data_IF_265107906006
#
_entry.id   IF_265107906006
#
_cell.length_a   1.000
_cell.length_b   1.000
_cell.length_c   1.000
_cell.angle_alpha   90.00
_cell.angle_beta   90.00
_cell.angle_gamma   90.00
#
_symmetry.space_group_name_H-M   'P 1'
#
loop_
_entity.id
_entity.type
_entity.pdbx_description
1 polymer ?
#
# COMPACT_ATOMS: atom_id res chain seq x y z
N UNK A 1 -30.96 11.62 -4.61
CA UNK A 1 -30.15 12.82 -4.64
C UNK A 1 -29.12 12.09 -5.63
N UNK A 2 -29.13 13.22 -7.03
CA UNK A 2 -27.75 12.32 -7.81
C UNK A 2 -26.16 11.94 -7.49
N UNK A 3 -25.68 10.84 -7.65
CA UNK A 3 -24.79 10.70 -7.61
C UNK A 3 -23.56 11.25 -7.76
N UNK A 4 -23.72 12.46 -8.75
CA UNK A 4 -22.61 13.49 -8.69
C UNK A 4 -22.83 14.68 -8.24
N UNK A 5 -24.04 14.63 -7.28
CA UNK A 5 -24.21 15.69 -6.26
C UNK A 5 -23.56 15.26 -4.72
N UNK A 6 -23.67 13.87 -4.62
CA UNK A 6 -23.01 13.16 -3.31
C UNK A 6 -21.88 13.29 -3.38
N UNK A 7 -20.93 12.82 -5.05
CA UNK A 7 -19.45 12.58 -5.10
C UNK A 7 -19.17 13.95 -4.76
N UNK A 8 -19.32 15.15 -5.19
CA UNK A 8 -18.88 16.94 -5.17
C UNK A 8 -19.07 16.90 -3.74
N UNK A 9 -19.72 16.99 -2.68
CA UNK A 9 -19.97 16.85 -1.10
C UNK A 9 -19.06 16.12 -0.54
N UNK A 10 -18.73 14.94 -1.17
CA UNK A 10 -17.59 13.73 -0.49
C UNK A 10 -16.19 14.25 -0.85
N UNK A 11 -16.03 14.95 -1.95
CA UNK A 11 -14.63 15.10 -2.49
C UNK A 11 -14.42 16.85 -1.75
N UNK A 12 -15.31 17.55 -1.67
CA UNK A 12 -15.22 18.88 -0.95
C UNK A 12 -15.32 18.58 0.56
N UNK A 13 -15.55 17.59 1.23
CA UNK A 13 -15.21 17.29 3.06
C UNK A 13 -14.08 16.61 2.97
N UNK A 14 -13.36 15.77 1.67
CA UNK A 14 -11.79 15.09 2.04
C UNK A 14 -10.84 16.96 1.85
N UNK A 15 -11.52 17.07 0.79
CA UNK A 15 -10.49 18.01 0.36
C UNK A 15 -10.73 19.13 1.85
N UNK A 16 -11.43 19.32 2.49
CA UNK A 16 -11.26 20.41 3.26
C UNK A 16 -10.47 20.21 4.67
N UNK A 17 -10.83 18.54 4.98
CA UNK A 17 -10.07 17.69 5.74
C UNK A 17 -8.19 18.00 5.50
N UNK A 18 -8.11 17.33 4.02
CA UNK A 18 -6.74 17.78 3.98
C UNK A 18 -5.86 18.89 4.37
N UNK A 19 -6.95 20.10 3.72
CA UNK A 19 -6.12 21.36 4.04
C UNK A 19 -5.80 21.57 5.54
N UNK A 20 -6.99 21.08 6.49
CA UNK A 20 -6.48 21.55 7.95
C UNK A 20 -5.59 20.66 8.54
N UNK A 21 -5.44 19.24 7.60
CA UNK A 21 -4.35 18.77 8.05
C UNK A 21 -2.82 19.20 7.71
N UNK A 22 -2.93 19.54 6.66
CA UNK A 22 -1.62 20.58 6.14
C UNK A 22 -1.31 21.43 6.55
N UNK A 23 -2.23 22.40 7.41
CA UNK A 23 -1.32 23.58 8.51
C UNK A 23 -2.07 23.49 9.61
N UNK A 24 -1.73 21.95 10.13
CA UNK A 24 -1.44 21.41 11.23
C UNK A 24 -0.08 20.60 11.25
N UNK A 25 0.34 20.44 10.15
CA UNK A 25 2.05 19.99 9.77
C UNK A 25 2.48 20.82 9.97
N UNK A 26 2.22 22.03 8.95
CA UNK A 26 3.33 22.89 8.67
C UNK A 26 3.69 23.94 10.09
N UNK A 27 2.30 24.07 11.02
CA UNK A 27 2.15 25.20 12.13
C UNK A 27 3.09 24.52 13.08
N UNK A 28 3.16 22.98 13.10
CA UNK A 28 4.05 22.20 14.33
C UNK A 28 5.24 21.97 13.57
N UNK A 29 5.77 22.07 12.41
CA UNK A 29 6.76 21.71 11.92
C UNK A 29 8.12 22.53 11.95
N UNK A 30 7.63 23.51 11.98
CA UNK A 30 8.65 24.56 12.40
C UNK A 30 9.53 24.89 13.29
N UNK A 31 8.87 25.14 14.70
CA UNK A 31 9.43 25.47 15.88
C UNK A 31 9.97 23.84 16.40
N UNK A 32 9.56 23.13 16.55
CA UNK A 32 10.70 21.59 17.10
C UNK A 32 11.66 21.00 16.17
N UNK A 33 11.95 21.75 14.99
CA UNK A 33 13.18 21.68 14.89
C UNK A 33 14.06 22.47 14.67
N UNK A 34 13.92 23.84 15.07
CA UNK A 34 14.26 25.18 15.58
C UNK A 34 15.36 24.65 17.34
N UNK A 35 14.33 24.20 17.38
CA UNK A 35 14.92 24.06 18.76
C UNK A 35 16.16 23.25 19.46
N UNK A 36 16.97 22.86 18.67
CA UNK A 36 18.20 22.36 19.27
C UNK A 36 18.42 21.08 19.57
N UNK A 37 17.11 20.62 20.16
CA UNK A 37 16.95 18.99 20.80
C UNK A 37 17.17 18.14 19.64
N UNK A 38 17.87 18.02 18.87
CA UNK A 38 17.57 17.09 17.50
C UNK A 38 17.46 15.61 17.39
N UNK A 39 17.89 14.82 18.96
CA UNK A 39 17.51 13.56 18.58
C UNK A 39 15.95 13.26 19.49
N UNK A 40 15.29 13.83 20.03
CA UNK A 40 14.27 13.95 20.65
C UNK A 40 13.22 14.28 20.40
N UNK A 41 13.24 15.56 19.74
CA UNK A 41 12.28 16.17 19.10
C UNK A 41 12.45 15.80 17.51
N UNK A 42 12.87 15.45 16.96
CA UNK A 42 12.80 14.12 15.56
C UNK A 42 12.35 12.97 15.51
N UNK A 43 12.17 12.32 16.88
CA UNK A 43 12.11 11.23 17.29
C UNK A 43 10.10 11.71 17.47
N UNK A 44 9.74 12.83 17.93
CA UNK A 44 8.73 13.10 17.91
C UNK A 44 7.69 13.28 16.85
N UNK A 45 8.40 14.25 16.13
CA UNK A 45 8.05 14.14 14.55
C UNK A 45 7.67 13.23 13.76
N UNK A 46 8.61 11.83 13.97
CA UNK A 46 9.15 10.83 13.06
C UNK A 46 7.44 10.30 13.50
N UNK A 47 7.33 10.08 14.50
CA UNK A 47 5.96 9.24 15.50
C UNK A 47 4.64 10.07 15.08
N UNK A 48 4.66 11.54 14.54
CA UNK A 48 3.50 12.34 14.23
C UNK A 48 3.66 11.81 12.57
N UNK A 49 4.86 11.57 12.20
CA UNK A 49 4.43 10.98 10.74
C UNK A 49 4.17 10.02 9.93
N UNK A 50 4.60 8.81 11.30
CA UNK A 50 3.97 7.48 10.78
C UNK A 50 2.73 7.45 11.29
N UNK A 51 2.16 8.15 12.18
CA UNK A 51 0.58 8.41 12.77
C UNK A 51 -0.21 8.52 11.41
N UNK A 52 0.06 9.72 10.47
CA UNK A 52 -0.40 10.33 9.67
C UNK A 52 0.15 9.69 8.30
N UNK A 53 0.75 8.86 8.14
CA UNK A 53 1.30 7.60 7.24
C UNK A 53 0.08 6.31 7.27
N UNK A 54 0.07 5.72 8.55
CA UNK A 54 -0.90 4.86 8.85
C UNK A 54 -2.20 5.06 8.54
N UNK A 55 -2.72 6.65 9.30
CA UNK A 55 -3.88 7.11 8.53
C UNK A 55 -4.19 7.03 7.16
N UNK A 56 -3.07 7.75 6.55
CA UNK A 56 -3.60 7.60 5.27
C UNK A 56 -3.85 6.10 4.55
N UNK A 57 -2.77 5.45 4.50
CA UNK A 57 -2.75 3.71 4.06
C UNK A 57 -4.19 3.41 5.03
N UNK A 58 -4.49 3.31 6.03
CA UNK A 58 -5.82 2.76 6.65
C UNK A 58 -6.77 3.60 5.74
N UNK A 59 -7.16 4.75 5.34
CA UNK A 59 -8.33 4.83 4.78
C UNK A 59 -8.39 4.92 3.42
N UNK A 60 -6.76 4.86 2.71
CA UNK A 60 -6.76 4.32 1.35
C UNK A 60 -7.51 3.03 1.07
N UNK A 61 -6.89 1.80 1.94
CA UNK A 61 -7.30 0.79 2.11
C UNK A 61 -8.82 0.40 2.38
N UNK A 62 -9.30 0.93 2.90
CA UNK A 62 -11.10 1.14 3.92
C UNK A 62 -11.45 1.51 2.46
N UNK A 63 -11.30 2.63 1.73
CA UNK A 63 -12.12 2.99 1.14
C UNK A 63 -12.07 2.46 -0.19
N UNK A 64 -10.62 1.96 -0.67
CA UNK A 64 -10.28 0.96 -2.15
C UNK A 64 -11.59 -0.49 -1.88
N UNK A 65 -11.11 -0.78 -0.54
CA UNK A 65 -12.00 -2.39 -0.14
C UNK A 65 -13.47 -2.18 -0.12
N UNK A 66 -14.06 -0.91 0.74
CA UNK A 66 -14.97 -0.49 0.51
C UNK A 66 -15.72 -0.47 -0.63
N UNK A 67 -15.13 0.40 -1.36
CA UNK A 67 -15.47 0.61 -2.81
C UNK A 67 -15.65 -0.42 -3.78
N UNK A 68 -14.52 -1.30 -3.63
CA UNK A 68 -14.72 -2.86 -4.80
C UNK A 68 -15.96 -3.42 -4.24
N UNK A 69 -16.23 -3.74 -2.70
CA UNK A 69 -16.94 -4.86 -2.17
C UNK A 69 -18.93 -3.71 -2.51
N UNK A 70 -18.58 -2.68 -2.57
CA UNK A 70 -20.19 -2.47 -2.69
C UNK A 70 -20.39 -2.13 -4.20
N UNK A 71 -19.66 -2.64 -5.12
CA UNK A 71 -19.53 -2.15 -6.85
C UNK A 71 -19.40 -4.01 -7.14
N UNK A 72 -20.78 -4.61 -7.09
CA UNK A 72 -20.28 -6.29 -7.39
C UNK A 72 -19.58 -6.36 -9.05
N UNK A 73 -19.90 -5.96 -9.66
CA UNK A 73 -18.91 -5.68 -11.40
C UNK A 73 -17.70 -5.50 -11.21
N UNK A 74 -17.14 -4.46 -10.50
CA UNK A 74 -15.79 -4.13 -9.77
C UNK A 74 -15.29 -5.20 -9.28
N UNK A 75 -15.75 -5.82 -8.17
CA UNK A 75 -15.61 -6.98 -7.48
C UNK A 75 -15.69 -8.24 -7.94
N UNK A 76 -16.08 -8.80 -9.26
CA UNK A 76 -16.42 -9.71 -10.00
C UNK A 76 -14.92 -9.39 -11.27
N UNK A 77 -14.75 -8.02 -11.60
CA UNK A 77 -13.74 -8.22 -12.60
C UNK A 77 -12.21 -8.30 -11.78
N UNK A 78 -12.33 -7.57 -10.45
CA UNK A 78 -10.94 -7.68 -9.93
C UNK A 78 -10.57 -9.42 -9.31
N UNK A 79 -11.74 -10.41 -9.06
CA UNK A 79 -11.37 -11.36 -8.99
C UNK A 79 -11.28 -12.11 -10.03
N UNK A 80 -11.81 -12.24 -11.17
CA UNK A 80 -11.68 -13.13 -12.78
C UNK A 80 -10.12 -12.43 -12.70
N UNK A 81 -9.38 -11.21 -12.51
CA UNK A 81 -8.16 -10.87 -12.70
C UNK A 81 -7.00 -11.63 -11.85
N UNK A 82 -7.19 -11.62 -10.48
CA UNK A 82 -6.81 -11.87 -9.42
C UNK A 82 -6.80 -13.85 -10.01
N UNK A 83 -7.59 -14.44 -10.22
CA UNK A 83 -7.82 -15.42 -10.65
C UNK A 83 -6.98 -15.87 -12.15
N UNK A 84 -7.39 -15.34 -13.06
CA UNK A 84 -6.45 -15.44 -14.36
C UNK A 84 -4.86 -15.71 -14.29
N UNK A 85 -4.44 -14.36 -13.12
CA UNK A 85 -3.00 -14.05 -12.24
C UNK A 85 -2.19 -15.13 -11.61
N UNK A 86 -3.51 -15.59 -10.71
CA UNK A 86 -2.70 -16.86 -9.92
C UNK A 86 -2.97 -18.09 -11.22
N UNK A 87 -3.52 -17.95 -11.79
CA UNK A 87 -3.73 -19.27 -12.59
C UNK A 87 -2.28 -19.12 -13.52
N UNK A 88 -2.13 -18.24 -14.03
CA UNK A 88 -1.12 -18.18 -14.98
C UNK A 88 0.49 -18.72 -13.83
N UNK A 89 0.47 -17.89 -12.39
CA UNK A 89 1.62 -18.50 -11.66
C UNK A 89 1.93 -19.58 -11.09
N UNK A 90 0.70 -20.21 -11.04
CA UNK A 90 0.94 -21.72 -11.45
C UNK A 90 0.91 -22.40 -12.16
N UNK A 91 1.04 -22.38 -13.19
CA UNK A 91 0.94 -22.45 -14.46
C UNK A 91 3.00 -22.26 -15.22
N UNK A 92 3.26 -21.30 -14.65
CA UNK A 92 4.76 -20.55 -14.74
C UNK A 92 5.20 -21.99 -13.48
N UNK A 93 5.30 -21.61 -12.60
CA UNK A 93 5.81 -22.74 -11.48
C UNK A 93 5.27 -23.62 -11.66
N UNK A 94 4.72 -24.55 -12.32
CA UNK A 94 4.55 -25.97 -11.94
C UNK A 94 4.97 -26.15 -13.58
N UNK A 95 4.63 -25.88 -14.48
CA UNK A 95 4.66 -26.61 -15.94
C UNK A 95 6.41 -26.21 -16.69
N UNK A 96 6.65 -24.61 -16.24
CA UNK A 96 7.33 -23.87 -16.99
C UNK A 96 8.78 -23.64 -15.89
N UNK A 97 8.25 -23.86 -14.51
CA UNK A 97 9.88 -23.90 -13.89
C UNK A 97 10.58 -24.85 -13.34
N UNK A 98 11.87 -25.24 -13.83
CA UNK A 98 12.62 -26.67 -14.08
C UNK A 98 12.77 -26.87 -12.30
N UNK A 99 13.34 -25.86 -11.64
CA UNK A 99 13.28 -26.40 -10.02
C UNK A 99 14.96 -26.40 -9.95
N UNK A 100 15.99 -26.24 -10.25
CA UNK A 100 17.40 -26.14 -10.02
C UNK A 100 18.03 -25.72 -8.45
N UNK A 101 18.61 -26.98 -7.78
CA UNK A 101 19.62 -26.63 -6.57
C UNK A 101 20.69 -25.84 -7.28
N UNK A 102 20.90 -24.26 -6.66
CA UNK A 102 21.79 -23.31 -7.07
C UNK A 102 22.52 -22.88 -6.21
N UNK A 103 23.75 -22.87 -6.04
CA UNK A 103 24.37 -22.09 -5.14
C UNK A 103 24.70 -20.90 -5.35
N UNK A 104 24.09 -19.91 -3.96
CA UNK A 104 24.66 -18.77 -4.36
C UNK A 104 25.94 -18.34 -4.19
N UNK A 105 25.92 -16.52 -4.79
CA UNK A 105 27.18 -16.37 -3.89
C UNK A 105 28.20 -16.34 -2.85
N UNK A 106 26.89 -15.96 -2.38
CA UNK A 106 27.47 -16.17 -0.17
C UNK A 106 27.45 -17.50 0.25
N UNK A 107 27.35 -18.74 -0.55
CA UNK A 107 27.58 -19.85 -0.28
C UNK A 107 26.52 -20.76 -0.23
N UNK A 108 25.02 -19.87 0.39
CA UNK A 108 24.13 -20.74 0.53
C UNK A 108 23.79 -21.53 -1.12
N UNK A 109 22.59 -22.42 -0.13
CA UNK A 109 21.66 -23.01 -1.49
C UNK A 109 20.66 -22.89 -1.61
N UNK A 110 20.47 -22.19 -2.84
CA UNK A 110 18.56 -22.42 -3.26
C UNK A 110 18.02 -23.85 -3.37
N UNK A 111 17.26 -23.81 -2.46
CA UNK A 111 16.31 -24.93 -2.39
C UNK A 111 15.43 -24.95 -3.96
N UNK A 112 15.42 -25.81 -4.41
CA UNK A 112 14.32 -26.43 -5.58
C UNK A 112 13.16 -25.47 -5.76
N UNK A 113 12.41 -24.89 -4.39
CA UNK A 113 11.12 -24.52 -4.34
C UNK A 113 11.22 -22.81 -4.79
N UNK A 114 12.47 -22.38 -3.88
CA UNK A 114 12.70 -21.27 -3.99
C UNK A 114 13.50 -20.98 -5.65
N UNK A 115 14.56 -21.90 -5.94
CA UNK A 115 14.83 -21.98 -7.63
C UNK A 115 13.41 -21.94 -8.42
N UNK A 116 12.27 -22.65 -8.09
CA UNK A 116 11.22 -22.43 -9.13
C UNK A 116 10.43 -21.05 -8.71
N UNK A 117 9.99 -20.35 -7.75
CA UNK A 117 9.48 -19.11 -7.54
C UNK A 117 10.16 -18.29 -8.62
N UNK A 118 11.51 -18.22 -8.43
CA UNK A 118 12.43 -17.17 -9.25
C UNK A 118 12.40 -17.71 -10.54
N UNK A 119 12.10 -18.82 -11.12
CA UNK A 119 12.24 -19.52 -12.29
C UNK A 119 10.66 -18.86 -12.98
N UNK A 120 9.42 -19.51 -12.25
CA UNK A 120 8.33 -19.02 -12.31
C UNK A 120 7.65 -17.40 -12.77
N UNK A 121 8.92 -16.56 -12.34
CA UNK A 121 8.49 -14.72 -12.50
C UNK A 121 9.49 -14.12 -11.44
#
# INVERSE_FOLDING_TARGET
MDLQKLLKIVAAVVGLLSIAFLVTIISKGDDAIKAGDGAASVGTYMYVAYFILAAAVVSVVFFTLSNLISNAANLKNTLIAIGAFTLLALICYFIFASGVETMLKDGTMLSVAQSKLVGAG
#
